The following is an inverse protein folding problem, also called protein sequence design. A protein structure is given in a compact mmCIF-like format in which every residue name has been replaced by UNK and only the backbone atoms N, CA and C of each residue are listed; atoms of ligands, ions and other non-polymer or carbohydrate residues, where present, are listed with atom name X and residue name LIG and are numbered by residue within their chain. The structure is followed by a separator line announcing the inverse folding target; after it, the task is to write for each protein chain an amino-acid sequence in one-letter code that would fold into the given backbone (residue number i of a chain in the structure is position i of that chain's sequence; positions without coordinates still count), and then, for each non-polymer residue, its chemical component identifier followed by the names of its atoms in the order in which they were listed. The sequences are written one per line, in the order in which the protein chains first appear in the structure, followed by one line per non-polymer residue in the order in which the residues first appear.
data_IF_193361103048
#
_entry.id   IF_193361103048
#
_cell.length_a   1.000
_cell.length_b   1.000
_cell.length_c   1.000
_cell.angle_alpha   90.00
_cell.angle_beta   90.00
_cell.angle_gamma   90.00
#
_symmetry.space_group_name_H-M   'P 1'
#
loop_
_entity.id
_entity.type
_entity.pdbx_description
1 polymer ?
#
# COMPACT_ATOMS: atom_id res chain seq x y z
N UNK A 1 1.54 -19.80 54.94
CA UNK A 1 0.66 -18.75 54.32
C UNK A 1 1.46 -18.50 52.99
N UNK A 2 0.75 -18.77 51.68
CA UNK A 2 1.20 -18.30 50.63
C UNK A 2 1.02 -17.69 50.15
N UNK A 3 2.18 -17.11 49.67
CA UNK A 3 2.71 -15.75 48.96
C UNK A 3 1.92 -15.14 47.94
N UNK A 4 1.49 -14.11 48.10
CA UNK A 4 0.50 -13.16 47.56
C UNK A 4 0.74 -12.66 46.25
N UNK A 5 2.42 -12.47 46.67
CA UNK A 5 3.06 -12.05 45.41
C UNK A 5 3.24 -11.72 44.07
N UNK A 6 3.26 -13.40 44.06
CA UNK A 6 4.02 -14.30 42.45
C UNK A 6 2.18 -13.49 41.79
N UNK A 7 1.15 -13.59 42.34
CA UNK A 7 -0.38 -13.35 41.16
C UNK A 7 -0.31 -12.15 40.67
N UNK A 8 0.35 -10.90 41.26
CA UNK A 8 0.03 -9.72 40.60
C UNK A 8 0.93 -9.52 39.92
N UNK A 9 2.47 -9.97 39.35
CA UNK A 9 3.19 -9.94 38.31
C UNK A 9 2.90 -10.42 36.90
N UNK A 10 1.84 -11.50 37.14
CA UNK A 10 1.56 -12.06 35.87
C UNK A 10 0.46 -11.09 35.19
N UNK A 11 -0.76 -10.64 36.28
CA UNK A 11 -1.65 -10.23 35.92
C UNK A 11 -1.42 -8.46 34.82
N UNK A 12 0.23 -8.32 35.16
CA UNK A 12 0.15 -6.70 35.17
C UNK A 12 1.17 -7.09 33.51
N UNK A 13 1.40 -8.30 33.03
CA UNK A 13 2.62 -8.68 31.89
C UNK A 13 1.23 -8.67 30.09
N UNK A 14 -0.05 -9.72 30.85
CA UNK A 14 -0.93 -9.89 29.93
C UNK A 14 -1.63 -8.94 29.36
N UNK A 15 -1.75 -7.56 29.94
CA UNK A 15 -2.46 -6.62 29.93
C UNK A 15 -1.32 -5.54 28.45
N UNK A 16 -0.25 -5.74 28.70
CA UNK A 16 0.38 -4.72 27.64
C UNK A 16 0.59 -5.13 26.64
N UNK A 17 0.59 -6.53 26.13
CA UNK A 17 0.26 -7.37 25.27
C UNK A 17 -0.95 -7.20 24.24
N UNK A 18 -1.87 -7.20 25.39
CA UNK A 18 -3.23 -7.13 24.00
C UNK A 18 -3.05 -5.64 23.37
N UNK A 19 -2.87 -4.22 24.02
CA UNK A 19 -2.74 -3.33 23.02
C UNK A 19 -2.21 -2.64 21.84
N UNK A 20 -0.95 -3.70 21.48
CA UNK A 20 -0.46 -3.98 20.04
C UNK A 20 -1.05 -4.46 18.34
N UNK A 21 -2.25 -4.61 18.80
CA UNK A 21 -3.16 -5.47 17.91
C UNK A 21 -4.36 -4.90 16.82
N UNK A 22 -4.21 -3.80 16.95
CA UNK A 22 -5.32 -2.90 16.09
C UNK A 22 -4.78 -1.08 15.87
N UNK A 23 -3.55 -1.11 15.46
CA UNK A 23 -3.28 0.18 14.31
C UNK A 23 -2.99 -0.81 12.72
N UNK A 24 -4.54 -1.05 11.95
CA UNK A 24 -4.36 -1.22 10.78
C UNK A 24 -4.20 0.06 10.28
N UNK A 25 -3.16 0.39 9.28
CA UNK A 25 -2.41 0.99 8.53
C UNK A 25 -3.49 1.34 7.62
N UNK A 26 -4.07 2.43 7.79
CA UNK A 26 -5.31 3.48 7.40
C UNK A 26 -4.81 3.56 5.99
N UNK A 27 -6.17 2.89 5.43
CA UNK A 27 -6.09 3.42 3.51
C UNK A 27 -5.98 4.78 3.74
N UNK A 28 -4.90 5.02 2.60
CA UNK A 28 -4.64 6.71 2.69
C UNK A 28 -5.45 6.82 1.49
N UNK A 29 -6.52 7.42 1.86
CA UNK A 29 -7.18 8.26 0.43
C UNK A 29 -6.83 8.76 -0.45
N UNK A 30 -5.18 9.51 -0.56
CA UNK A 30 -4.84 9.37 -1.28
C UNK A 30 -3.52 9.35 -2.25
N UNK A 31 -2.85 8.04 -2.10
CA UNK A 31 -1.61 7.34 -2.69
C UNK A 31 -1.58 7.65 -3.63
N UNK A 32 -0.54 9.15 -4.15
CA UNK A 32 -0.67 9.89 -5.38
C UNK A 32 1.10 9.10 -5.73
N UNK A 33 1.27 8.55 -6.88
CA UNK A 33 2.61 8.44 -7.70
C UNK A 33 3.32 9.93 -8.36
N UNK A 34 4.18 9.99 -8.49
CA UNK A 34 4.88 10.96 -9.31
C UNK A 34 5.41 10.02 -10.62
N UNK A 35 4.84 10.79 -11.52
CA UNK A 35 5.44 9.76 -12.98
C UNK A 35 6.51 10.66 -13.71
N UNK A 36 6.18 11.62 -13.80
CA UNK A 36 7.54 12.46 -14.37
C UNK A 36 7.00 13.98 -14.53
N UNK A 37 7.57 14.88 -15.65
CA UNK A 37 7.68 16.23 -15.52
C UNK A 37 6.46 16.58 -16.47
N UNK A 38 5.79 17.54 -16.17
CA UNK A 38 4.61 18.10 -17.46
C UNK A 38 5.47 19.04 -18.51
N UNK A 39 4.74 18.61 -19.38
CA UNK A 39 5.39 19.22 -20.78
C UNK A 39 3.95 20.02 -21.65
N UNK A 40 4.52 20.92 -21.31
CA UNK A 40 3.64 22.30 -21.75
C UNK A 40 2.30 22.35 -20.69
N UNK A 41 2.87 22.27 -19.58
CA UNK A 41 1.55 22.24 -18.64
C UNK A 41 0.19 21.02 -18.67
N UNK A 42 0.77 20.13 -19.39
CA UNK A 42 -0.14 19.00 -19.57
C UNK A 42 0.33 17.14 -19.58
N UNK A 43 -0.39 16.87 -19.03
CA UNK A 43 -0.26 15.05 -18.80
C UNK A 43 -0.86 14.11 -19.65
N UNK A 44 -0.39 13.03 -20.03
CA UNK A 44 -1.74 12.45 -20.61
C UNK A 44 -2.80 12.14 -20.07
N UNK A 45 -3.80 11.59 -20.40
CA UNK A 45 -4.94 11.40 -20.28
C UNK A 45 -4.97 10.26 -18.97
N UNK A 46 -5.97 10.74 -17.55
CA UNK A 46 -6.02 10.77 -16.83
C UNK A 46 -4.74 10.71 -15.32
N UNK A 47 -4.12 11.56 -15.69
CA UNK A 47 -2.90 11.99 -15.36
C UNK A 47 -3.45 13.99 -14.84
N UNK A 48 -2.71 14.07 -13.93
CA UNK A 48 -2.84 15.53 -12.87
C UNK A 48 -1.58 16.40 -13.24
N UNK A 49 -1.34 17.56 -14.22
CA UNK A 49 -0.37 18.53 -13.60
C UNK A 49 -0.12 19.22 -12.34
N UNK A 50 0.64 18.56 -11.35
CA UNK A 50 0.82 19.80 -10.02
C UNK A 50 1.68 21.02 -9.99
N UNK A 51 1.19 21.49 -9.20
CA UNK A 51 2.14 23.18 -9.12
C UNK A 51 3.73 23.25 -9.03
N UNK A 52 4.01 22.08 -8.79
CA UNK A 52 5.52 21.88 -9.29
C UNK A 52 5.83 21.25 -10.17
N UNK A 53 5.40 21.55 -11.41
CA UNK A 53 5.20 20.88 -12.85
C UNK A 53 5.63 19.36 -12.84
N UNK A 54 4.89 18.77 -12.17
CA UNK A 54 5.00 17.10 -11.79
C UNK A 54 3.51 16.97 -12.46
N UNK A 55 3.55 15.21 -13.59
CA UNK A 55 2.63 14.79 -13.57
C UNK A 55 2.29 13.86 -12.85
N UNK A 56 1.54 13.73 -11.78
CA UNK A 56 1.00 12.75 -11.38
C UNK A 56 -0.15 11.96 -11.48
N UNK A 57 -0.49 11.03 -10.60
CA UNK A 57 -1.86 10.04 -10.61
C UNK A 57 -2.27 9.03 -9.06
N UNK A 58 -3.34 8.40 -9.01
CA UNK A 58 -3.64 7.87 -7.85
C UNK A 58 -2.79 6.73 -8.01
N UNK A 59 -2.17 5.89 -7.09
CA UNK A 59 -1.50 4.85 -7.15
C UNK A 59 -2.50 3.73 -7.61
N UNK A 60 -2.12 2.99 -8.70
CA UNK A 60 -3.24 2.12 -9.35
C UNK A 60 -3.20 1.04 -7.45
N UNK A 61 -4.39 0.57 -7.60
CA UNK A 61 -4.61 -0.06 -6.24
C UNK A 61 -4.94 -1.73 -6.88
N UNK A 62 -3.97 -2.75 -6.40
CA UNK A 62 -4.46 -4.42 -6.80
C UNK A 62 -6.10 -4.66 -6.80
N UNK A 63 -6.51 -5.23 -7.35
CA UNK A 63 -7.95 -5.55 -7.21
C UNK A 63 -7.59 -6.75 -5.84
N UNK A 64 -8.25 -6.73 -4.96
CA UNK A 64 -8.36 -7.55 -3.71
C UNK A 64 -8.88 -9.48 -4.25
N UNK A 65 -7.92 -10.33 -3.99
CA UNK A 65 -7.89 -11.64 -4.22
C UNK A 65 -8.30 -11.59 -5.55
N UNK A 66 -7.27 -10.96 -6.37
CA UNK A 66 -7.26 -11.75 -8.05
C UNK A 66 -6.40 -12.09 -8.53
N UNK A 67 -6.23 -13.07 -9.62
CA UNK A 67 -5.30 -13.53 -10.10
C UNK A 67 -4.36 -13.06 -10.93
N UNK A 68 -3.17 -13.14 -10.38
CA UNK A 68 -2.07 -13.02 -11.89
C UNK A 68 -2.29 -13.45 -13.47
N UNK A 69 -2.28 -12.05 -14.51
CA UNK A 69 -2.44 -12.96 -15.35
C UNK A 69 -1.00 -13.56 -16.02
N UNK A 70 0.42 -13.28 -15.46
CA UNK A 70 1.46 -14.05 -16.09
C UNK A 70 2.50 -13.31 -15.28
N UNK A 71 3.63 -13.08 -15.82
CA UNK A 71 4.95 -12.38 -14.80
C UNK A 71 5.30 -10.95 -15.76
N UNK A 72 5.85 -10.00 -14.93
CA UNK A 72 6.05 -8.71 -15.65
C UNK A 72 7.72 -9.12 -16.88
N UNK A 73 7.00 -8.27 -17.58
CA UNK A 73 8.08 -8.38 -18.52
C UNK A 73 8.43 -6.64 -18.75
N UNK A 74 10.26 -6.78 -18.29
CA UNK A 74 10.59 -5.64 -17.97
C UNK A 74 9.94 -4.09 -17.08
N UNK A 75 9.49 -5.02 -16.53
CA UNK A 75 8.78 -4.39 -15.46
C UNK A 75 7.13 -3.36 -15.45
N UNK A 76 6.59 -3.72 -17.09
CA UNK A 76 5.99 -3.71 -17.24
C UNK A 76 4.71 -4.65 -17.78
N UNK A 77 3.49 -4.55 -17.62
CA UNK A 77 2.52 -5.13 -17.75
C UNK A 77 1.30 -4.38 -18.93
N UNK A 78 0.74 -5.45 -19.40
CA UNK A 78 -0.64 -4.81 -20.29
C UNK A 78 -1.78 -3.70 -19.53
N UNK A 79 -2.39 -3.28 -20.23
CA UNK A 79 -3.37 -2.41 -20.28
C UNK A 79 -3.99 -2.52 -18.75
N UNK A 80 -4.25 -1.70 -17.81
CA UNK A 80 -5.25 -2.12 -16.75
C UNK A 80 -4.43 -3.34 -15.68
N UNK A 81 -3.24 -3.26 -15.57
CA UNK A 81 -2.43 -4.41 -15.14
C UNK A 81 -1.42 -3.55 -14.48
N UNK A 82 -0.75 -4.00 -13.02
CA UNK A 82 0.23 -3.65 -12.70
C UNK A 82 1.28 -4.69 -12.07
N UNK A 83 2.33 -4.06 -12.53
CA UNK A 83 3.10 -4.87 -11.98
C UNK A 83 3.86 -4.96 -10.63
N UNK A 84 3.35 -6.28 -10.12
CA UNK A 84 3.95 -5.96 -8.35
C UNK A 84 5.42 -6.78 -7.70
N UNK A 85 6.46 -5.90 -7.73
CA UNK A 85 7.79 -5.84 -7.65
C UNK A 85 7.59 -7.62 -6.51
N UNK A 86 7.19 -7.90 -5.42
CA UNK A 86 7.26 -8.28 -4.56
C UNK A 86 7.58 -10.02 -5.10
N UNK A 87 6.39 -10.29 -6.21
CA UNK A 87 5.88 -11.77 -6.72
C UNK A 87 6.92 -10.94 -8.12
N UNK A 88 6.83 -10.22 -9.14
CA UNK A 88 7.51 -10.12 -10.30
C UNK A 88 6.46 -10.40 -11.24
N UNK A 89 4.82 -9.96 -10.58
CA UNK A 89 3.62 -10.74 -11.52
C UNK A 89 2.73 -9.54 -12.14
N UNK A 90 2.13 -9.74 -13.21
CA UNK A 90 0.80 -8.83 -12.98
C UNK A 90 -0.46 -9.14 -12.65
N UNK A 91 -1.20 -7.74 -11.94
CA UNK A 91 -2.23 -7.79 -11.34
C UNK A 91 -3.12 -7.00 -12.40
N UNK A 92 -4.68 -6.91 -12.27
CA UNK A 92 -5.13 -6.10 -12.71
C UNK A 92 -5.72 -4.92 -11.29
N UNK A 93 -5.79 -4.38 -11.67
CA UNK A 93 -5.92 -2.59 -11.18
C UNK A 93 -7.83 -2.28 -10.69
N UNK A 94 -8.11 -1.96 -9.77
CA UNK A 94 -9.43 -1.73 -9.20
C UNK A 94 -9.83 -0.55 -10.31
#
# INVERSE_FOLDING_TARGET
MQSTTTMILFATLATIVLSAKLLKPGDSENDIEIVGPCVNLKCPDSYACNNINQCTRPRPKIRPNSEPIGPCVNLMCPSKHVCKHTDDKCYPIL
#
